data_IF_025828816665
#
_entry.id   IF_025828816665
#
_cell.length_a   1.000
_cell.length_b   1.000
_cell.length_c   1.000
_cell.angle_alpha   90.00
_cell.angle_beta   90.00
_cell.angle_gamma   90.00
#
_symmetry.space_group_name_H-M   'P 1'
#
loop_
_entity.id
_entity.type
_entity.pdbx_description
1 polymer ?
#
# COMPACT_ATOMS: atom_id res chain seq x y z
N UNK A 1 6.61 35.07 5.67
CA UNK A 1 6.72 34.12 7.39
C UNK A 1 8.26 33.74 7.25
N UNK A 2 8.68 34.02 8.03
CA UNK A 2 9.94 33.99 8.18
C UNK A 2 10.46 32.90 8.59
N UNK A 3 11.33 32.21 8.43
CA UNK A 3 12.08 30.85 8.75
C UNK A 3 11.79 30.42 10.36
N UNK A 4 12.62 31.81 10.92
CA UNK A 4 12.57 32.32 12.53
C UNK A 4 11.43 32.02 13.36
N UNK A 5 10.32 32.45 12.50
CA UNK A 5 8.67 32.19 13.00
C UNK A 5 8.36 30.85 13.20
N UNK A 6 8.79 29.94 11.96
CA UNK A 6 8.48 28.74 12.20
C UNK A 6 9.22 27.94 13.11
N UNK A 7 10.48 28.00 13.50
CA UNK A 7 11.34 27.45 14.21
C UNK A 7 10.56 27.29 15.79
N UNK A 8 10.13 28.69 15.99
CA UNK A 8 9.72 28.42 17.27
C UNK A 8 8.30 28.28 17.70
N UNK A 9 7.54 28.37 16.62
CA UNK A 9 6.22 27.63 16.21
C UNK A 9 6.44 26.60 16.89
N UNK A 10 7.05 25.49 15.87
CA UNK A 10 7.54 23.89 16.24
C UNK A 10 7.99 23.65 17.54
N UNK A 11 8.65 24.85 18.17
CA UNK A 11 9.49 24.22 19.23
C UNK A 11 8.59 24.56 20.58
N UNK A 12 7.45 25.43 20.41
CA UNK A 12 6.12 25.47 20.98
C UNK A 12 5.54 24.44 20.83
N UNK A 13 4.80 23.74 19.51
CA UNK A 13 3.88 22.70 19.43
C UNK A 13 4.79 21.53 20.48
N UNK A 14 6.03 21.49 19.69
CA UNK A 14 7.02 20.15 20.58
C UNK A 14 6.56 20.40 22.50
N UNK A 15 6.68 21.19 22.91
CA UNK A 15 6.89 21.64 24.41
C UNK A 15 5.12 21.07 24.82
N UNK A 16 4.24 21.87 23.94
CA UNK A 16 2.88 21.49 24.67
C UNK A 16 2.43 20.12 24.56
N UNK A 17 3.37 19.29 23.11
CA UNK A 17 2.81 17.90 23.16
C UNK A 17 3.45 17.12 23.61
N UNK A 18 4.68 17.15 24.33
CA UNK A 18 5.41 16.62 25.68
C UNK A 18 4.63 16.82 26.65
N UNK A 19 3.90 17.77 27.20
CA UNK A 19 3.68 18.24 28.44
C UNK A 19 2.23 17.52 28.50
N UNK A 20 1.55 17.14 27.34
CA UNK A 20 0.10 16.62 26.98
C UNK A 20 0.48 14.85 26.99
N UNK A 21 0.86 14.49 26.17
CA UNK A 21 1.63 13.02 25.27
C UNK A 21 2.25 12.41 26.71
N UNK A 22 3.23 12.96 26.98
CA UNK A 22 4.45 12.21 27.45
C UNK A 22 4.31 12.66 29.15
N UNK A 23 3.95 13.60 29.72
CA UNK A 23 3.91 14.15 30.62
C UNK A 23 2.50 13.94 31.78
N UNK A 24 1.43 13.71 30.51
CA UNK A 24 0.05 13.82 31.33
C UNK A 24 -0.40 14.67 31.74
N UNK A 25 -0.16 15.64 31.63
CA UNK A 25 -0.71 16.99 31.80
C UNK A 25 -2.05 16.99 31.22
N UNK A 26 -3.12 17.68 32.24
CA UNK A 26 -4.12 18.11 31.35
C UNK A 26 -4.10 19.51 30.29
N UNK A 27 -5.25 19.58 29.34
CA UNK A 27 -4.74 21.03 28.62
C UNK A 27 -5.39 21.95 29.70
N UNK A 28 -5.78 22.42 30.65
CA UNK A 28 -5.91 23.67 31.70
C UNK A 28 -4.49 23.52 32.31
N UNK A 29 -3.83 22.21 33.11
CA UNK A 29 -2.58 22.82 33.71
C UNK A 29 -1.68 23.08 32.58
N UNK A 30 -1.82 22.54 31.17
CA UNK A 30 -1.18 22.96 30.33
C UNK A 30 -1.27 24.68 29.76
N UNK A 31 -2.00 24.99 30.02
CA UNK A 31 -3.04 26.29 29.57
C UNK A 31 -2.70 27.05 30.89
N UNK A 32 -2.31 27.12 32.03
CA UNK A 32 -1.87 27.88 33.13
C UNK A 32 -0.49 27.95 33.10
N UNK A 33 -0.16 26.83 32.76
CA UNK A 33 2.00 26.71 32.32
C UNK A 33 2.47 27.76 31.32
N UNK A 34 1.84 27.90 30.31
CA UNK A 34 1.90 28.80 28.79
C UNK A 34 1.27 30.35 28.96
N UNK A 35 0.62 30.30 30.18
CA UNK A 35 -0.39 31.52 29.68
C UNK A 35 -1.34 31.59 28.80
N UNK A 36 -1.66 30.63 28.02
CA UNK A 36 -3.02 30.40 26.86
C UNK A 36 -4.10 29.76 27.46
N UNK A 37 -5.38 29.81 26.13
CA UNK A 37 -6.35 29.47 27.35
C UNK A 37 -5.92 28.14 26.99
N UNK A 38 -7.05 27.41 27.48
CA UNK A 38 -7.13 25.70 27.15
C UNK A 38 -7.64 25.31 25.83
N UNK A 39 -8.99 26.26 24.91
CA UNK A 39 -8.94 26.11 23.85
C UNK A 39 -7.69 26.32 22.67
N UNK A 40 -6.87 27.04 23.19
CA UNK A 40 -5.78 27.45 22.76
C UNK A 40 -5.05 25.98 22.25
N UNK A 41 -4.58 25.15 23.64
CA UNK A 41 -4.28 24.37 23.84
C UNK A 41 -4.34 23.65 23.10
N UNK A 42 -5.65 23.15 23.00
CA UNK A 42 -6.71 22.30 22.42
C UNK A 42 -6.24 22.18 20.48
N UNK A 43 -5.67 23.21 20.06
CA UNK A 43 -5.80 23.79 18.82
C UNK A 43 -4.61 23.58 18.22
N UNK A 44 -3.32 23.76 19.15
CA UNK A 44 -2.46 23.33 19.21
C UNK A 44 -1.56 22.17 19.20
N UNK A 45 -2.43 21.43 20.33
CA UNK A 45 -2.24 19.67 20.02
C UNK A 45 -2.61 19.11 18.65
N UNK A 46 -3.95 19.59 18.16
CA UNK A 46 -4.28 19.23 16.83
C UNK A 46 -3.20 19.66 15.77
N UNK A 47 -2.63 20.47 16.22
CA UNK A 47 -1.98 21.32 14.93
C UNK A 47 -0.53 21.04 15.07
N UNK A 48 0.20 19.83 15.85
CA UNK A 48 1.21 19.57 16.61
C UNK A 48 0.94 17.97 16.00
N UNK A 49 -0.14 17.40 16.03
CA UNK A 49 -0.44 16.19 14.63
C UNK A 49 -0.71 16.51 13.07
N UNK A 50 -1.30 17.19 12.88
CA UNK A 50 -1.53 17.60 11.68
C UNK A 50 0.25 18.08 10.93
N UNK A 51 1.16 18.49 11.92
CA UNK A 51 2.50 19.06 11.33
C UNK A 51 3.22 18.00 11.27
N UNK A 52 2.95 16.46 11.89
CA UNK A 52 3.63 15.19 12.21
C UNK A 52 4.89 15.33 13.19
N UNK A 53 4.78 16.56 14.05
CA UNK A 53 5.26 16.71 15.75
C UNK A 53 5.07 15.30 16.57
N UNK A 54 3.39 15.24 16.14
CA UNK A 54 2.66 13.99 17.43
C UNK A 54 2.31 12.96 15.90
N UNK A 55 2.87 11.61 16.38
CA UNK A 55 2.12 10.60 16.06
C UNK A 55 1.46 9.64 16.80
N UNK A 56 0.26 9.48 16.71
CA UNK A 56 -0.84 8.66 17.53
C UNK A 56 -1.25 7.07 16.66
N UNK A 57 0.26 6.49 17.68
CA UNK A 57 -0.41 5.15 17.29
C UNK A 57 -1.46 4.16 18.12
N UNK A 58 -3.17 4.14 18.09
CA UNK A 58 -4.25 3.49 18.36
C UNK A 58 -3.73 2.32 17.67
N UNK A 59 -3.45 1.46 18.52
CA UNK A 59 -3.30 0.10 19.17
C UNK A 59 -4.82 -0.68 19.03
N UNK A 60 -5.54 -1.02 17.93
CA UNK A 60 -6.70 -1.07 17.99
C UNK A 60 -6.71 -2.50 18.59
N UNK A 61 -8.48 -2.89 19.24
CA UNK A 61 -8.08 -3.86 20.60
C UNK A 61 -9.01 -5.01 19.30
N UNK A 62 -8.04 -6.89 18.94
CA UNK A 62 -8.01 -7.43 18.11
C UNK A 62 -9.63 -7.77 18.00
N UNK A 63 -10.85 -7.41 19.09
CA UNK A 63 -11.68 -8.03 19.11
C UNK A 63 -12.76 -7.30 17.78
N UNK A 64 -12.82 -5.71 17.40
CA UNK A 64 -13.46 -5.30 16.22
C UNK A 64 -13.23 -6.04 14.76
N UNK A 65 -11.90 -6.23 14.32
CA UNK A 65 -11.56 -6.75 13.10
C UNK A 65 -11.94 -8.28 13.27
N UNK A 66 -11.85 -8.72 14.50
CA UNK A 66 -12.10 -10.29 14.11
C UNK A 66 -12.59 -10.98 13.77
N UNK A 67 -14.23 -10.51 13.72
CA UNK A 67 -15.47 -10.80 13.22
C UNK A 67 -15.53 -11.14 11.88
N UNK A 68 -14.57 -9.94 11.39
CA UNK A 68 -14.91 -9.26 9.76
C UNK A 68 -13.84 -10.25 9.03
N UNK A 69 -12.53 -10.03 9.88
CA UNK A 69 -11.31 -11.16 9.63
C UNK A 69 -11.63 -11.99 9.36
N UNK A 70 -12.28 -13.00 9.79
CA UNK A 70 -13.12 -14.42 10.11
C UNK A 70 -13.71 -14.81 9.03
N UNK A 71 -14.79 -14.04 9.01
CA UNK A 71 -15.65 -14.20 7.65
C UNK A 71 -14.92 -13.97 6.62
N UNK A 72 -13.88 -12.89 6.31
CA UNK A 72 -13.28 -13.26 4.95
C UNK A 72 -12.64 -14.30 4.52
N UNK A 73 -11.72 -15.29 5.84
CA UNK A 73 -10.83 -15.89 6.07
C UNK A 73 -11.86 -17.09 5.15
N UNK A 74 -13.10 -17.38 5.74
CA UNK A 74 -14.42 -18.58 5.97
C UNK A 74 -14.59 -18.09 4.40
N UNK A 75 -14.99 -17.29 3.56
CA UNK A 75 -15.79 -16.77 2.59
C UNK A 75 -14.86 -16.94 0.89
N UNK A 76 -13.40 -16.28 1.17
CA UNK A 76 -12.46 -16.92 0.15
C UNK A 76 -10.94 -17.35 0.33
N UNK A 77 -11.27 -18.38 1.62
CA UNK A 77 -10.35 -19.44 1.58
C UNK A 77 -9.01 -18.73 1.95
N UNK A 78 -8.97 -17.62 1.74
CA UNK A 78 -7.36 -16.68 2.40
C UNK A 78 -6.69 -16.77 3.44
N UNK A 79 -5.71 -16.83 3.63
CA UNK A 79 -5.19 -17.08 4.49
C UNK A 79 -5.22 -15.90 6.30
N UNK A 80 -5.24 -14.21 5.69
CA UNK A 80 -5.51 -13.59 6.42
C UNK A 80 -6.12 -12.56 5.95
N UNK A 81 -6.98 -11.89 6.30
CA UNK A 81 -7.42 -9.95 6.48
C UNK A 81 -6.75 -9.33 7.62
N UNK A 82 -6.76 -8.38 6.95
CA UNK A 82 -5.75 -7.06 8.02
C UNK A 82 -7.20 -6.10 7.90
N UNK A 83 -7.86 -5.69 8.60
CA UNK A 83 -9.02 -4.46 8.30
C UNK A 83 -8.82 -3.44 9.22
N UNK A 84 -8.14 -2.32 8.87
CA UNK A 84 -8.28 -1.23 9.54
C UNK A 84 -9.93 -0.43 9.72
N UNK A 85 -9.94 0.01 10.70
CA UNK A 85 -11.31 0.88 11.01
C UNK A 85 -11.19 1.90 9.60
N UNK A 86 -12.68 2.87 9.55
CA UNK A 86 -12.77 3.64 9.01
C UNK A 86 -12.06 5.20 9.06
N UNK A 87 -12.19 5.87 7.97
CA UNK A 87 -11.43 6.90 8.12
C UNK A 87 -11.91 7.69 7.13
N UNK A 88 -12.26 9.23 7.70
CA UNK A 88 -12.90 10.13 6.66
C UNK A 88 -11.79 10.67 5.42
N UNK A 89 -10.72 10.82 5.95
CA UNK A 89 -9.63 11.34 5.42
C UNK A 89 -8.56 10.35 4.83
N UNK A 90 -8.49 10.48 3.34
CA UNK A 90 -7.71 8.74 2.59
C UNK A 90 -6.59 8.78 2.64
N UNK A 91 -5.83 9.81 2.83
CA UNK A 91 -4.39 9.32 3.61
C UNK A 91 -4.02 8.66 5.04
N UNK A 92 -5.07 9.32 5.76
CA UNK A 92 -5.41 8.47 7.35
C UNK A 92 -5.61 6.83 6.94
N UNK A 93 -7.09 7.00 6.21
CA UNK A 93 -7.07 5.56 6.12
C UNK A 93 -6.05 4.77 5.53
N UNK A 94 -5.05 5.39 4.12
CA UNK A 94 -3.76 4.53 3.61
C UNK A 94 -2.91 4.60 4.87
N UNK A 95 -3.01 5.24 5.48
CA UNK A 95 -1.81 4.95 6.94
C UNK A 95 -2.22 3.62 7.45
N UNK A 96 -3.41 4.37 8.07
CA UNK A 96 -4.20 2.88 9.10
C UNK A 96 -3.83 1.58 8.52
N UNK A 97 -4.41 1.01 7.29
CA UNK A 97 -3.89 0.01 6.36
C UNK A 97 -2.63 -0.26 6.10
N UNK A 98 -1.50 0.50 6.39
CA UNK A 98 -0.64 0.21 6.07
C UNK A 98 0.42 -0.29 7.13
N UNK A 99 -0.06 0.47 8.46
CA UNK A 99 0.47 0.45 9.79
C UNK A 99 0.04 -1.46 10.07
N UNK A 100 -1.12 -1.81 9.72
CA UNK A 100 -1.82 -3.54 9.78
C UNK A 100 -0.24 -4.05 9.23
N UNK A 101 0.08 -3.71 8.05
CA UNK A 101 0.69 -4.68 7.03
C UNK A 101 2.14 -4.46 7.32
N UNK A 102 2.31 -3.15 8.02
CA UNK A 102 3.51 -3.38 8.44
C UNK A 102 4.33 -3.99 9.75
N UNK A 103 3.14 -4.12 10.46
CA UNK A 103 3.15 -4.38 12.18
C UNK A 103 2.88 -6.39 11.78
N UNK A 104 2.04 -6.25 10.78
CA UNK A 104 2.08 -8.42 9.93
C UNK A 104 3.95 -8.63 9.72
N UNK A 105 4.19 -7.61 8.92
CA UNK A 105 5.64 -8.08 8.32
C UNK A 105 6.19 -7.81 9.13
N UNK A 106 5.97 -7.37 10.23
CA UNK A 106 7.27 -7.23 11.15
C UNK A 106 7.55 -8.47 12.35
N UNK A 107 5.98 -9.08 11.95
CA UNK A 107 6.40 -10.13 12.63
C UNK A 107 6.84 -11.63 12.06
N UNK A 108 6.20 -12.01 10.71
CA UNK A 108 6.60 -12.76 9.89
C UNK A 108 7.95 -12.86 9.48
N UNK A 109 8.56 -11.98 8.93
CA UNK A 109 9.66 -11.93 8.29
C UNK A 109 11.03 -12.48 9.34
N UNK A 110 11.78 -13.05 8.53
CA UNK A 110 13.17 -14.00 9.02
C UNK A 110 14.25 -13.58 8.52
N UNK A 111 15.48 -13.87 9.16
CA UNK A 111 16.70 -13.91 8.26
C UNK A 111 16.44 -15.05 6.90
N UNK A 112 16.83 -14.32 5.70
CA UNK A 112 17.09 -15.21 4.22
C UNK A 112 15.95 -14.85 3.63
N UNK A 113 14.74 -14.42 4.09
CA UNK A 113 13.65 -14.53 3.08
C UNK A 113 13.67 -13.13 2.13
N UNK A 114 13.14 -13.44 1.13
CA UNK A 114 13.04 -12.01 -0.12
C UNK A 114 11.60 -12.00 -0.27
N UNK A 115 11.36 -10.67 -0.62
CA UNK A 115 9.92 -9.81 -0.61
C UNK A 115 9.89 -9.35 -1.98
N UNK A 116 9.04 -9.96 -3.20
CA UNK A 116 8.42 -8.81 -4.32
C UNK A 116 7.83 -7.50 -3.80
N UNK A 117 8.33 -6.70 -4.95
CA UNK A 117 7.63 -5.35 -4.35
C UNK A 117 7.10 -4.77 -5.40
N UNK A 118 6.12 -4.21 -5.27
CA UNK A 118 5.22 -3.47 -6.64
C UNK A 118 5.22 -2.57 -6.31
N UNK A 119 4.23 -1.49 -6.78
CA UNK A 119 4.43 -0.50 -7.06
C UNK A 119 2.74 0.22 -6.57
N UNK A 120 2.75 1.45 -6.52
CA UNK A 120 1.77 2.56 -5.88
C UNK A 120 1.38 3.10 -4.17
N UNK A 121 0.61 4.19 -4.49
CA UNK A 121 0.57 4.53 -3.52
C UNK A 121 0.51 3.89 -1.73
N UNK A 122 -0.52 2.62 -2.28
CA UNK A 122 -0.69 1.87 -0.97
C UNK A 122 0.22 1.06 -0.27
N UNK A 123 1.26 0.54 -1.30
CA UNK A 123 2.45 -0.08 -1.54
C UNK A 123 3.53 0.85 -0.45
N UNK A 124 3.91 2.28 -1.32
CA UNK A 124 4.80 3.08 -0.70
C UNK A 124 4.49 3.48 1.00
N UNK A 125 2.80 3.22 1.19
CA UNK A 125 2.58 3.91 2.41
C UNK A 125 2.94 2.92 3.72
N UNK A 126 3.29 1.62 3.27
CA UNK A 126 3.82 0.94 4.01
C UNK A 126 5.82 1.04 4.42
N UNK A 127 6.18 1.53 3.20
CA UNK A 127 7.84 2.25 3.49
C UNK A 127 7.93 3.38 4.25
N UNK A 128 6.69 3.86 4.02
CA UNK A 128 6.53 5.91 4.52
C UNK A 128 5.76 5.30 6.54
N UNK A 129 5.21 4.30 6.68
CA UNK A 129 4.96 4.21 8.26
C UNK A 129 5.95 4.14 9.56
N UNK A 130 6.05 5.23 10.26
CA UNK A 130 6.56 5.26 10.91
C UNK A 130 6.74 4.03 12.46
N UNK A 131 8.32 3.69 12.94
CA UNK A 131 8.30 2.77 14.36
C UNK A 131 9.45 2.05 13.69
N UNK A 132 9.68 1.65 15.30
CA UNK A 132 10.74 0.65 15.43
C UNK A 132 10.92 -0.79 15.12
N UNK A 133 11.42 -1.13 13.74
CA UNK A 133 11.25 -2.64 13.58
C UNK A 133 12.58 -3.34 13.53
N UNK A 134 12.32 -4.69 13.56
CA UNK A 134 13.27 -5.73 14.52
C UNK A 134 14.04 -5.57 12.83
N UNK A 135 15.33 -5.85 13.22
CA UNK A 135 16.47 -5.76 11.99
C UNK A 135 15.98 -7.12 11.77
N UNK A 136 16.23 -7.07 10.18
CA UNK A 136 16.02 -8.84 9.30
C UNK A 136 17.10 -8.74 8.45
N UNK A 137 18.04 -9.70 8.21
CA UNK A 137 18.75 -10.16 7.01
C UNK A 137 17.71 -10.79 6.23
N UNK A 138 16.71 -9.66 5.23
CA UNK A 138 16.00 -9.98 4.25
C UNK A 138 16.70 -9.61 3.14
N UNK A 139 15.58 -9.52 1.98
CA UNK A 139 15.88 -9.07 0.77
C UNK A 139 14.64 -8.32 0.18
N UNK A 140 14.56 -6.87 0.03
CA UNK A 140 13.15 -6.36 -0.84
C UNK A 140 13.34 -6.33 -2.96
N UNK A 141 12.98 -7.41 -3.15
CA UNK A 141 12.98 -6.93 -4.92
C UNK A 141 12.19 -6.35 -5.38
N UNK A 142 12.41 -5.78 -6.17
CA UNK A 142 11.38 -4.91 -7.49
C UNK A 142 10.38 -6.09 -8.54
N UNK A 143 9.52 -5.90 -8.07
CA UNK A 143 8.23 -7.04 -8.87
C UNK A 143 7.94 -6.43 -10.26
N UNK A 144 8.29 -4.86 -10.63
CA UNK A 144 7.63 -4.33 -11.63
C UNK A 144 8.75 -3.62 -11.64
N UNK A 145 8.99 -2.86 -13.15
CA UNK A 145 9.99 -1.85 -13.37
C UNK A 145 9.55 -0.43 -12.68
N UNK A 146 10.86 0.63 -13.01
CA UNK A 146 11.12 1.93 -12.47
C UNK A 146 9.87 2.74 -12.98
N UNK A 147 9.27 3.44 -12.58
CA UNK A 147 8.77 4.98 -13.20
C UNK A 147 9.37 6.40 -13.51
N UNK A 148 9.50 6.87 -14.38
CA UNK A 148 10.53 7.88 -14.67
C UNK A 148 9.65 9.16 -14.46
N UNK A 149 8.73 9.64 -13.60
CA UNK A 149 8.26 11.00 -13.12
C UNK A 149 8.90 11.43 -12.15
N UNK A 150 8.92 12.81 -12.18
CA UNK A 150 9.49 13.08 -11.05
C UNK A 150 8.36 13.79 -9.98
N UNK A 151 8.97 13.49 -8.54
CA UNK A 151 8.49 13.79 -7.50
C UNK A 151 7.20 12.54 -6.36
N UNK A 152 7.12 11.42 -7.33
CA UNK A 152 6.54 10.98 -6.53
C UNK A 152 7.09 9.33 -6.05
N UNK A 153 7.22 9.32 -4.85
CA UNK A 153 7.88 8.54 -4.12
C UNK A 153 7.19 6.74 -3.68
N UNK A 154 6.49 6.42 -5.62
CA UNK A 154 5.74 4.85 -5.40
C UNK A 154 6.62 4.43 -6.39
N UNK A 155 6.91 4.38 -7.15
CA UNK A 155 7.77 3.27 -8.14
C UNK A 155 8.49 1.96 -7.00
N UNK A 156 8.68 0.80 -7.38
CA UNK A 156 9.12 -0.17 -6.76
C UNK A 156 10.66 -0.18 -6.30
N UNK A 157 11.21 0.69 -6.96
CA UNK A 157 12.80 0.88 -6.42
C UNK A 157 12.61 1.52 -5.15
N UNK A 158 11.83 3.08 -5.18
CA UNK A 158 11.91 3.25 -4.08
C UNK A 158 11.37 3.13 -2.53
N UNK A 159 10.40 2.33 -3.04
CA UNK A 159 9.79 1.59 -1.73
C UNK A 159 10.60 0.29 -1.45
N UNK A 160 11.22 0.04 -2.03
CA UNK A 160 11.78 -1.46 -1.66
C UNK A 160 13.24 -0.80 -1.25
N UNK A 161 13.70 0.37 -1.61
CA UNK A 161 15.01 0.92 -0.50
C UNK A 161 14.62 1.31 0.18
N UNK A 162 13.76 2.00 0.64
CA UNK A 162 12.48 2.65 2.12
C UNK A 162 12.48 1.17 3.12
N UNK A 163 12.02 0.17 2.53
CA UNK A 163 11.74 -1.17 2.69
C UNK A 163 12.95 -1.70 3.73
N UNK A 164 13.86 -1.99 2.79
CA UNK A 164 14.98 -2.45 3.35
C UNK A 164 15.87 -1.31 4.50
N UNK A 165 15.74 -0.29 3.86
CA UNK A 165 16.47 0.70 4.55
C UNK A 165 15.94 0.77 6.73
N UNK A 166 14.26 0.13 6.33
CA UNK A 166 13.30 0.01 7.68
C UNK A 166 13.78 -1.26 8.57
N UNK A 167 13.78 -2.18 7.47
CA UNK A 167 14.41 -3.46 8.13
C UNK A 167 15.81 -3.82 8.70
N UNK A 168 16.71 -2.93 8.19
CA UNK A 168 17.80 -3.14 8.17
C UNK A 168 18.45 -4.61 7.09
N UNK A 169 17.75 -4.15 5.99
CA UNK A 169 17.66 -5.24 4.88
C UNK A 169 18.47 -4.49 3.84
N UNK A 170 18.28 -5.26 2.41
CA UNK A 170 18.98 -5.18 1.60
C UNK A 170 18.25 -5.17 0.30
N UNK A 171 18.05 -4.25 -0.70
CA UNK A 171 17.29 -3.58 -1.97
C UNK A 171 18.03 -4.40 -3.58
N UNK A 172 17.22 -4.76 -4.11
CA UNK A 172 17.43 -5.10 -5.43
C UNK A 172 16.35 -4.80 -6.11
N UNK A 173 17.04 -3.83 -7.27
CA UNK A 173 16.64 -3.15 -8.59
C UNK A 173 16.00 -3.89 -9.54
N UNK A 174 15.15 -3.35 -10.49
CA UNK A 174 15.13 -4.28 -11.86
C UNK A 174 15.31 -2.78 -12.51
N UNK A 175 16.18 -3.27 -13.07
CA UNK A 175 16.97 -2.23 -14.35
C UNK A 175 16.10 -2.17 -15.79
N UNK A 176 14.89 -2.35 -15.69
CA UNK A 176 14.10 -2.18 -16.39
C UNK A 176 12.87 -0.93 -16.50
N UNK A 177 12.65 -0.47 -17.61
CA UNK A 177 11.02 0.94 -17.41
C UNK A 177 9.75 -0.30 -16.68
N UNK A 178 9.18 0.50 -16.43
CA UNK A 178 7.89 -0.58 -15.99
C UNK A 178 7.09 -0.36 -16.97
N UNK A 179 6.36 0.75 -17.89
CA UNK A 179 5.93 0.54 -19.30
C UNK A 179 6.93 0.91 -20.18
N UNK A 180 6.59 0.30 -21.44
CA UNK A 180 7.40 0.45 -22.65
C UNK A 180 6.00 0.34 -23.81
N UNK A 181 6.46 0.98 -24.67
CA UNK A 181 5.65 1.50 -26.09
C UNK A 181 4.77 0.12 -26.45
N UNK A 182 5.40 -1.14 -26.74
CA UNK A 182 4.77 -1.88 -27.29
C UNK A 182 5.62 -3.52 -26.85
N UNK A 183 5.16 -4.50 -27.80
CA UNK A 183 5.19 -5.75 -27.20
C UNK A 183 6.80 -6.58 -27.69
N UNK A 184 7.18 -5.80 -28.62
CA UNK A 184 8.72 -5.88 -29.00
C UNK A 184 9.61 -5.86 -27.90
N UNK A 185 9.42 -4.44 -27.73
CA UNK A 185 10.14 -3.52 -26.96
C UNK A 185 10.04 -4.56 -25.15
N UNK A 186 9.00 -4.71 -24.96
CA UNK A 186 8.65 -5.82 -24.12
C UNK A 186 9.62 -6.72 -23.97
N UNK A 187 9.53 -7.37 -25.08
CA UNK A 187 10.04 -8.89 -25.25
C UNK A 187 11.90 -8.95 -25.30
N UNK A 188 12.34 -7.80 -25.90
CA UNK A 188 13.88 -7.10 -25.89
C UNK A 188 14.65 -7.29 -24.74
N UNK A 189 13.42 -6.35 -23.71
CA UNK A 189 13.77 -6.37 -22.05
C UNK A 189 13.57 -7.29 -21.87
N UNK A 190 12.90 -7.96 -21.46
CA UNK A 190 13.03 -9.37 -21.19
C UNK A 190 13.83 -10.64 -21.64
N UNK A 191 14.28 -10.21 -22.49
CA UNK A 191 15.49 -10.84 -23.12
C UNK A 191 17.34 -10.30 -22.36
N UNK A 192 17.07 -9.41 -21.97
CA UNK A 192 18.24 -9.18 -21.09
C UNK A 192 19.13 -9.79 -19.91
N UNK A 193 19.67 -10.33 -19.70
CA UNK A 193 20.22 -11.13 -18.70
C UNK A 193 20.07 -10.91 -17.37
N UNK A 194 20.34 -9.66 -16.96
CA UNK A 194 20.39 -8.93 -15.94
C UNK A 194 18.66 -8.70 -14.99
N UNK A 195 18.03 -7.93 -16.07
CA UNK A 195 16.61 -7.79 -16.05
C UNK A 195 15.50 -9.51 -15.55
N UNK A 196 16.03 -10.56 -16.46
CA UNK A 196 15.63 -11.61 -16.46
C UNK A 196 15.71 -12.59 -15.23
N UNK A 197 17.29 -12.38 -14.34
CA UNK A 197 17.39 -13.00 -13.49
C UNK A 197 17.61 -12.14 -12.15
N UNK A 198 16.83 -11.03 -12.41
CA UNK A 198 16.18 -10.59 -11.09
C UNK A 198 14.81 -10.52 -11.00
N UNK A 199 13.98 -10.80 -12.30
CA UNK A 199 12.77 -11.30 -12.05
C UNK A 199 12.46 -12.29 -11.68
N UNK A 200 13.39 -13.38 -11.77
CA UNK A 200 13.50 -14.76 -11.65
C UNK A 200 13.56 -14.86 -9.97
N UNK A 201 14.50 -13.94 -9.75
CA UNK A 201 14.07 -14.03 -7.95
C UNK A 201 13.70 -13.72 -7.54
N UNK A 202 12.28 -12.63 -8.04
CA UNK A 202 11.55 -11.68 -7.64
C UNK A 202 9.77 -12.51 -7.69
N UNK A 203 9.75 -13.81 -8.69
CA UNK A 203 9.11 -14.74 -8.90
C UNK A 203 9.52 -15.92 -7.59
N UNK A 204 10.86 -16.06 -7.19
CA UNK A 204 10.67 -16.82 -5.93
C UNK A 204 10.82 -16.50 -4.91
N UNK A 205 10.38 -15.38 -4.73
CA UNK A 205 9.78 -14.71 -3.18
C UNK A 205 9.13 -15.26 -2.26
N UNK A 206 9.58 -15.39 -1.01
CA UNK A 206 8.59 -15.66 -0.01
C UNK A 206 7.49 -14.68 0.09
N UNK A 207 7.47 -13.89 -0.03
CA UNK A 207 5.82 -12.88 0.47
C UNK A 207 6.50 -11.73 -1.28
N UNK A 208 5.22 -11.85 -1.79
CA UNK A 208 4.28 -10.22 -2.76
C UNK A 208 3.89 -9.23 -2.11
N UNK A 209 4.64 -8.14 -2.26
CA UNK A 209 2.94 -6.58 -1.63
C UNK A 209 2.71 -6.08 -3.14
N UNK A 210 1.44 -6.02 -3.47
CA UNK A 210 1.08 -5.52 -4.56
C UNK A 210 -0.49 -4.49 -3.77
N UNK A 211 -0.24 -3.85 -4.89
CA UNK A 211 -1.26 -2.95 -4.74
C UNK A 211 -2.75 -2.94 -5.76
N UNK A 212 -3.81 -2.92 -5.24
CA UNK A 212 -5.50 -3.60 -6.07
C UNK A 212 -5.57 -2.00 -6.90
N UNK A 213 -5.77 -1.99 -8.27
CA UNK A 213 -6.84 -0.91 -8.53
C UNK A 213 -7.99 -1.24 -9.49
N UNK A 214 -8.83 -0.02 -9.48
CA UNK A 214 -9.90 -0.29 -9.87
C UNK A 214 -9.48 0.48 -10.89
N UNK A 215 -10.89 0.25 -12.22
CA UNK A 215 -11.13 0.75 -13.91
C UNK A 215 -11.44 1.89 -13.48
N UNK A 216 -10.61 2.65 -12.87
CA UNK A 216 -11.24 4.37 -12.67
C UNK A 216 -10.47 4.99 -14.58
N UNK A 217 -11.29 5.45 -15.00
CA UNK A 217 -10.36 6.39 -16.32
C UNK A 217 -9.51 7.35 -15.98
N UNK A 218 -9.25 7.95 -14.71
CA UNK A 218 -8.25 8.91 -14.11
C UNK A 218 -7.68 8.34 -12.69
N UNK A 219 -7.37 6.72 -13.37
CA UNK A 219 -6.54 6.01 -12.59
C UNK A 219 -5.07 6.35 -12.33
N UNK A 220 -4.12 5.96 -11.47
CA UNK A 220 -3.17 6.47 -11.68
C UNK A 220 -2.17 6.00 -12.73
N UNK A 221 -2.11 4.99 -13.39
CA UNK A 221 -1.89 4.13 -14.62
C UNK A 221 -1.79 5.30 -15.65
N UNK A 222 -3.49 5.55 -15.78
CA UNK A 222 -3.27 7.17 -16.77
C UNK A 222 -2.77 8.03 -16.73
N UNK A 223 -2.86 8.43 -15.15
CA UNK A 223 -1.88 9.99 -14.85
C UNK A 223 -0.06 9.54 -15.06
N UNK A 224 0.44 8.78 -14.96
CA UNK A 224 1.30 8.57 -15.35
C UNK A 224 1.41 8.14 -17.11
N UNK A 225 0.32 8.25 -17.58
CA UNK A 225 1.13 8.03 -19.18
C UNK A 225 1.04 6.32 -19.53
N UNK A 226 0.71 5.65 -19.30
CA UNK A 226 1.04 4.08 -19.35
C UNK A 226 -0.12 3.52 -20.01
N UNK A 227 -1.23 3.96 -20.15
CA UNK A 227 -2.38 3.68 -20.29
C UNK A 227 -3.37 5.21 -20.91
N UNK A 228 -4.02 4.97 -21.74
CA UNK A 228 -5.06 6.05 -21.83
C UNK A 228 -6.50 5.75 -21.09
N UNK A 229 -7.32 7.00 -20.81
CA UNK A 229 -8.57 6.58 -20.72
C UNK A 229 -9.50 6.07 -21.40
N UNK A 230 -9.15 5.81 -22.79
CA UNK A 230 -10.06 4.98 -23.33
C UNK A 230 -9.81 3.64 -23.40
N UNK A 231 -8.19 3.31 -23.43
CA UNK A 231 -8.12 2.04 -22.95
C UNK A 231 -8.93 1.26 -22.11
N UNK A 232 -8.90 1.97 -20.81
CA UNK A 232 -9.28 1.49 -19.27
C UNK A 232 -11.03 1.65 -19.35
N UNK A 233 -11.43 2.32 -20.19
CA UNK A 233 -13.02 2.12 -20.44
C UNK A 233 -13.19 1.38 -21.47
N UNK A 234 -12.29 0.87 -22.30
CA UNK A 234 -12.99 -0.36 -23.86
C UNK A 234 -12.35 -1.58 -22.62
N UNK A 235 -11.10 -1.71 -21.88
CA UNK A 235 -10.81 -3.16 -21.15
C UNK A 235 -12.38 -2.95 -20.08
N UNK A 236 -12.96 -2.38 -19.48
CA UNK A 236 -13.89 -2.04 -18.59
C UNK A 236 -15.04 -2.48 -18.92
N UNK A 237 -15.60 -1.91 -20.13
CA UNK A 237 -16.81 -2.19 -20.90
C UNK A 237 -16.59 -3.19 -22.05
N UNK A 238 -16.29 -3.19 -22.77
CA UNK A 238 -15.75 -4.57 -23.73
C UNK A 238 -15.59 -5.63 -23.52
N UNK A 239 -14.88 -5.73 -22.68
CA UNK A 239 -14.09 -7.07 -21.75
C UNK A 239 -14.51 -7.57 -20.97
N UNK A 240 -15.01 -6.63 -19.83
CA UNK A 240 -15.30 -7.00 -18.11
C UNK A 240 -14.82 -6.79 -17.29
N UNK A 241 -13.11 -6.33 -17.15
CA UNK A 241 -11.94 -5.53 -16.22
C UNK A 241 -12.89 -5.03 -15.33
N UNK A 242 -12.71 -5.09 -14.05
CA UNK A 242 -13.05 -4.30 -12.99
C UNK A 242 -12.25 -4.34 -12.26
N UNK A 243 -10.98 -4.63 -12.11
CA UNK A 243 -10.12 -4.30 -11.45
C UNK A 243 -8.41 -4.71 -11.78
N UNK A 244 -7.29 -4.55 -11.41
CA UNK A 244 -5.66 -4.92 -11.32
C UNK A 244 -5.09 -5.17 -10.52
N UNK A 245 -4.33 -5.83 -10.64
CA UNK A 245 -2.93 -6.37 -9.66
C UNK A 245 -1.91 -5.80 -9.73
N UNK A 246 -1.01 -5.16 -9.25
CA UNK A 246 0.20 -4.62 -9.66
C UNK A 246 0.09 -3.44 -10.95
N UNK A 247 -0.72 -3.03 -10.93
CA UNK A 247 -0.47 -2.21 -12.02
C UNK A 247 -1.11 -2.19 -13.44
N UNK A 248 -1.13 -3.81 -13.41
CA UNK A 248 -1.41 -4.56 -14.68
C UNK A 248 -2.29 -5.73 -15.07
N UNK A 249 -2.23 -6.11 -13.71
CA UNK A 249 -2.96 -7.61 -14.21
C UNK A 249 -4.35 -7.61 -14.39
N UNK A 250 -5.35 -7.49 -15.34
CA UNK A 250 -6.90 -7.53 -15.26
C UNK A 250 -7.07 -8.34 -14.79
N UNK A 251 -8.46 -8.34 -14.22
CA UNK A 251 -9.63 -9.36 -13.82
C UNK A 251 -10.89 -8.84 -13.85
N UNK A 252 -11.76 -9.91 -14.39
CA UNK A 252 -12.86 -9.39 -14.14
C UNK A 252 -14.06 -9.69 -12.51
N UNK A 253 -15.03 -9.74 -12.54
CA UNK A 253 -16.02 -9.78 -11.08
C UNK A 253 -15.84 -11.52 -10.87
N UNK A 254 -15.38 -12.21 -11.54
CA UNK A 254 -15.06 -13.84 -11.47
C UNK A 254 -14.31 -14.32 -11.30
N UNK A 255 -12.45 -13.08 -11.28
CA UNK A 255 -11.15 -13.41 -10.81
C UNK A 255 -10.58 -14.02 -12.11
N UNK A 256 -11.35 -13.86 -13.15
CA UNK A 256 -10.89 -14.48 -14.33
C UNK A 256 -10.15 -13.50 -15.00
N UNK A 257 -8.49 -13.85 -15.61
CA UNK A 257 -7.79 -13.08 -16.32
C UNK A 257 -8.30 -12.47 -17.31
N UNK A 258 -8.17 -11.13 -17.59
CA UNK A 258 -8.36 -10.45 -18.56
C UNK A 258 -7.33 -10.06 -19.57
N UNK A 259 -7.56 -10.28 -20.61
CA UNK A 259 -6.07 -9.92 -21.43
C UNK A 259 -6.76 -8.64 -22.31
N UNK A 260 -5.79 -7.83 -22.50
CA UNK A 260 -6.03 -6.84 -23.36
C UNK A 260 -4.24 -6.39 -23.54
N UNK A 261 -4.65 -5.16 -24.64
CA UNK A 261 -3.05 -4.78 -25.19
C UNK A 261 -2.25 -3.50 -24.02
N UNK A 262 -3.10 -3.69 -23.21
CA UNK A 262 -1.99 -3.09 -21.97
C UNK A 262 -1.37 -3.98 -21.56
N UNK A 263 -1.48 -4.90 -21.58
CA UNK A 263 -0.53 -6.26 -20.68
C UNK A 263 0.69 -6.84 -21.26
N UNK A 264 0.94 -6.36 -22.61
CA UNK A 264 2.20 -6.07 -23.26
C UNK A 264 2.99 -5.00 -23.09
N UNK A 265 2.45 -3.98 -22.27
CA UNK A 265 3.35 -2.94 -22.58
C UNK A 265 4.02 -2.97 -21.04
N UNK A 266 3.56 -3.69 -20.17
CA UNK A 266 4.11 -2.96 -18.92
C UNK A 266 5.28 -4.49 -18.40
N UNK A 267 6.41 -4.26 -17.42
CA UNK A 267 7.62 -5.35 -17.31
C UNK A 267 7.49 -5.15 -15.82
N UNK A 268 7.25 -6.58 -15.60
CA UNK A 268 6.63 -7.17 -14.12
C UNK A 268 5.99 -8.06 -13.68
N UNK A 269 6.08 -8.86 -12.91
CA UNK A 269 5.24 -9.81 -12.35
C UNK A 269 4.31 -10.05 -13.26
N UNK A 270 3.56 -11.15 -13.53
CA UNK A 270 2.38 -11.43 -14.24
C UNK A 270 1.49 -12.25 -12.83
N UNK A 271 0.29 -12.06 -13.19
CA UNK A 271 -0.87 -12.84 -12.11
C UNK A 271 -0.10 -14.29 -12.01
N UNK A 272 -0.13 -15.12 -13.44
CA UNK A 272 0.59 -16.24 -13.19
C UNK A 272 1.82 -16.41 -12.22
N UNK A 273 2.50 -15.71 -12.43
CA UNK A 273 3.46 -15.50 -12.14
C UNK A 273 3.56 -15.39 -10.03
N UNK A 274 2.49 -14.62 -9.67
CA UNK A 274 2.31 -13.95 -8.45
C UNK A 274 1.57 -15.18 -7.40
N UNK A 275 0.65 -16.36 -8.45
CA UNK A 275 -0.06 -17.18 -7.97
C UNK A 275 0.79 -18.62 -7.74
N UNK A 276 2.43 -18.59 -8.03
CA UNK A 276 3.56 -19.15 -7.42
C UNK A 276 3.92 -18.64 -6.14
N UNK A 277 3.80 -17.23 -5.89
CA UNK A 277 4.92 -17.09 -4.27
C UNK A 277 3.66 -17.11 -3.73
N UNK A 278 4.48 -17.49 -2.36
CA UNK A 278 3.76 -18.76 -1.36
C UNK A 278 3.27 -17.93 -0.01
N UNK A 279 3.10 -16.46 -0.60
CA UNK A 279 2.79 -15.68 0.21
C UNK A 279 2.18 -14.14 -0.32
N UNK A 280 1.11 -13.43 -1.10
CA UNK A 280 0.88 -12.26 -1.46
C UNK A 280 -0.13 -11.45 -1.06
N UNK A 281 0.55 -10.45 -0.43
CA UNK A 281 0.23 -9.78 0.42
C UNK A 281 -0.78 -8.40 -0.44
N UNK A 282 -2.17 -8.32 -0.81
CA UNK A 282 -2.78 -7.08 -1.48
C UNK A 282 -3.59 -6.18 -0.76
N UNK A 283 -3.03 -4.69 -0.95
CA UNK A 283 -3.32 -3.90 -0.06
C UNK A 283 -4.71 -2.49 -1.45
N UNK A 284 -5.25 -2.45 -0.49
CA UNK A 284 -6.44 -1.44 -0.95
C UNK A 284 -6.98 -0.42 0.33
N UNK A 285 -6.52 0.62 0.53
CA UNK A 285 -7.02 1.58 1.54
C UNK A 285 -8.27 2.25 0.95
N UNK A 286 -8.61 2.63 -0.16
CA UNK A 286 -9.48 3.48 -0.84
C UNK A 286 -10.60 2.52 -0.94
N UNK A 287 -11.94 3.70 -0.54
CA UNK A 287 -13.25 2.92 -0.23
C UNK A 287 -14.09 2.67 -1.49
N UNK A 288 -13.63 3.31 -2.56
CA UNK A 288 -14.12 2.49 -3.84
C UNK A 288 -13.77 1.21 -4.34
N UNK A 289 -13.06 0.13 -3.68
CA UNK A 289 -12.24 -0.44 -4.16
C UNK A 289 -13.32 -1.45 -4.01
N UNK A 290 -14.34 -2.20 -3.49
CA UNK A 290 -14.78 -3.29 -3.05
C UNK A 290 -15.08 -4.28 -3.83
N UNK A 291 -15.28 -3.81 -5.56
CA UNK A 291 -15.54 -4.47 -6.92
C UNK A 291 -14.35 -5.14 -7.06
N UNK A 292 -13.60 -4.73 -7.01
CA UNK A 292 -11.32 -4.93 -7.15
C UNK A 292 -11.20 -6.00 -6.40
N UNK A 293 -11.56 -5.55 -4.53
CA UNK A 293 -11.19 -6.38 -3.99
C UNK A 293 -11.83 -8.00 -4.13
N UNK A 294 -13.31 -8.08 -4.77
CA UNK A 294 -14.15 -9.31 -4.67
C UNK A 294 -13.57 -10.02 -5.91
N UNK A 295 -13.32 -9.59 -6.56
CA UNK A 295 -12.71 -9.92 -8.24
C UNK A 295 -11.28 -10.68 -7.80
N UNK A 296 -10.48 -9.68 -7.13
CA UNK A 296 -8.76 -10.02 -6.94
C UNK A 296 -8.76 -11.50 -6.13
N UNK A 297 -9.80 -11.78 -5.15
CA UNK A 297 -10.24 -12.48 -4.25
C UNK A 297 -10.37 -13.96 -4.91
N UNK A 298 -11.01 -13.74 -6.14
CA UNK A 298 -12.16 -14.99 -6.51
C UNK A 298 -10.87 -15.17 -7.48
N UNK A 299 -9.51 -14.18 -7.89
CA UNK A 299 -8.28 -15.06 -8.82
C UNK A 299 -8.12 -15.58 -7.59
N UNK A 300 -7.64 -15.83 -6.79
CA UNK A 300 -6.95 -17.35 -6.03
C UNK A 300 -5.84 -16.87 -5.97
N UNK A 301 -5.25 -15.39 -6.25
CA UNK A 301 -4.11 -14.93 -6.34
C UNK A 301 -3.71 -14.37 -4.81
N UNK A 302 -4.56 -14.05 -4.05
CA UNK A 302 -4.53 -13.36 -2.93
C UNK A 302 -4.50 -14.55 -1.73
N UNK A 303 -3.34 -14.62 -0.77
CA UNK A 303 -3.31 -15.09 0.27
C UNK A 303 -3.47 -14.13 1.67
N UNK A 304 -3.52 -13.06 1.71
CA UNK A 304 -3.59 -11.96 3.03
C UNK A 304 -4.35 -10.21 1.60
N UNK A 305 -5.27 -9.88 2.30
CA UNK A 305 -5.62 -8.91 1.82
C UNK A 305 -6.00 -7.94 3.14
N UNK A 306 -5.27 -6.59 2.69
CA UNK A 306 -5.08 -5.56 3.77
C UNK A 306 -6.56 -4.16 3.34
N UNK A 307 -7.47 -4.21 3.89
CA UNK A 307 -8.34 -2.73 3.22
C UNK A 307 -8.54 -2.24 4.77
N UNK A 308 -9.90 -1.55 4.23
CA UNK A 308 -10.69 -0.92 5.41
C UNK A 308 -12.02 -1.69 5.77
N UNK A 309 -12.37 -0.81 6.78
CA UNK A 309 -14.24 -1.71 7.11
C UNK A 309 -14.91 -1.74 6.52
N UNK A 310 -15.37 -0.80 5.68
CA UNK A 310 -16.01 -0.60 4.61
C UNK A 310 -16.32 -1.33 3.62
N UNK A 311 -14.57 -1.35 2.95
CA UNK A 311 -14.63 -2.36 1.44
C UNK A 311 -15.09 -3.47 2.22
N UNK A 312 -14.34 -4.34 2.92
CA UNK A 312 -14.57 -5.28 3.80
C UNK A 312 -16.49 -6.07 4.12
N UNK A 313 -16.76 -4.98 4.70
CA UNK A 313 -18.64 -5.00 4.52
C UNK A 313 -19.40 -5.28 2.94
N UNK A 314 -18.61 -4.48 2.16
CA UNK A 314 -18.96 -4.13 1.11
C UNK A 314 -19.00 -5.45 0.33
N UNK A 315 -17.87 -6.10 0.13
CA UNK A 315 -17.42 -7.52 -0.34
C UNK A 315 -18.18 -8.70 0.38
N UNK A 316 -17.67 -8.74 1.27
CA UNK A 316 -18.74 -9.93 1.88
C UNK A 316 -20.04 -9.79 1.55
N UNK A 317 -20.95 -8.43 1.57
CA UNK A 317 -22.00 -8.40 1.08
C UNK A 317 -22.48 -8.83 -0.20
N UNK A 318 -21.46 -8.31 -1.61
CA UNK A 318 -21.70 -8.32 -2.65
C UNK A 318 -21.10 -10.03 -3.02
N UNK A 319 -20.65 -10.71 -1.54
CA UNK A 319 -20.54 -12.42 -1.92
C UNK A 319 -21.87 -13.25 -1.78
N UNK A 320 -22.72 -12.92 -0.90
CA UNK A 320 -23.57 -13.26 0.02
C UNK A 320 -25.31 -13.40 -1.17
N UNK A 321 -24.86 -12.01 -2.00
CA UNK A 321 -26.28 -12.38 -2.94
C UNK A 321 -25.82 -12.69 -4.23
N UNK A 322 -25.15 -13.65 -4.58
CA UNK A 322 -24.96 -14.57 -5.04
C UNK A 322 -26.34 -15.61 -5.62
#
# INVERSE_FOLDING_TARGET
>A
MDIFDRDQENELLTEIAVAYYENAQTQEEIAKRFGISRIKVGRLLKKARTEGIVEINVKYHPIFSSKIEQQFVNAFGIKRALIAIDHQDEEEQRRQVASLVTNYLSSVLKNGMSIAVGQGRNVAAIASHIGVFPEKQCKFICGIGGTLRDGEFIDADHISRNLARKFNATSETLYAPAYVENRELKKAFLQNRVIKETLERARKADIALVGLGDMNDNSYMVQLGWFTPQEIINASINQGAIGEIAGYGFFDIQGRPVDTVMNDRVIGLSIEELKNIPCVIAIASENTKAMAILGALKSGVIDIIATSASNARTVLNLQQHK
#
